data_IF_151543736151
#
_entry.id   IF_151543736151
#
_cell.length_a   1.000
_cell.length_b   1.000
_cell.length_c   1.000
_cell.angle_alpha   90.00
_cell.angle_beta   90.00
_cell.angle_gamma   90.00
#
_symmetry.space_group_name_H-M   'P 1'
#
loop_
_entity.id
_entity.type
_entity.pdbx_description
1 polymer ?
#
# COMPACT_ATOMS: atom_id res chain seq x y z
N UNK A 1 -17.53 -0.82 -10.26
CA UNK A 1 -17.93 -1.82 -9.11
C UNK A 1 -18.59 -1.08 -7.57
N UNK A 2 -17.86 0.05 -7.01
CA UNK A 2 -17.91 0.60 -5.48
C UNK A 2 -19.16 1.59 -6.09
N UNK A 3 -19.40 2.44 -7.03
CA UNK A 3 -20.57 3.03 -7.05
C UNK A 3 -22.09 2.34 -7.23
N UNK A 4 -22.24 0.89 -7.51
CA UNK A 4 -22.90 -0.31 -7.49
C UNK A 4 -23.11 -0.71 -6.13
N UNK A 5 -22.22 -0.66 -4.70
CA UNK A 5 -21.99 -0.91 -3.78
C UNK A 5 -22.83 0.30 -2.46
N UNK A 6 -22.18 1.68 -3.28
CA UNK A 6 -22.09 2.53 -2.74
C UNK A 6 -22.85 3.75 -3.66
N UNK A 7 -24.30 3.96 -3.98
CA UNK A 7 -24.41 4.41 -5.12
C UNK A 7 -24.34 6.16 -5.12
N UNK A 8 -24.46 6.49 -3.50
CA UNK A 8 -24.29 7.94 -3.20
C UNK A 8 -22.88 8.26 -2.78
N UNK A 9 -21.68 7.47 -3.09
CA UNK A 9 -20.60 7.53 -2.77
C UNK A 9 -19.82 8.77 -3.41
N UNK A 10 -19.25 9.72 -3.32
CA UNK A 10 -18.48 10.54 -4.07
C UNK A 10 -17.43 9.55 -4.54
N UNK A 11 -17.36 9.84 -5.92
CA UNK A 11 -15.73 9.04 -6.66
C UNK A 11 -15.15 9.71 -7.42
N UNK A 12 -13.91 9.86 -7.20
CA UNK A 12 -13.49 10.40 -8.10
C UNK A 12 -11.89 9.79 -8.23
N UNK A 13 -11.86 9.44 -10.35
CA UNK A 13 -10.63 8.86 -10.35
C UNK A 13 -9.66 9.87 -10.89
N UNK A 14 -8.10 10.13 -9.86
CA UNK A 14 -7.46 11.04 -9.99
C UNK A 14 -6.17 10.13 -9.36
N UNK A 15 -5.02 10.81 -10.29
CA UNK A 15 -3.67 11.02 -9.68
C UNK A 15 -3.57 11.69 -7.95
N UNK A 16 -3.35 10.94 -7.08
CA UNK A 16 -3.13 11.22 -5.77
C UNK A 16 -2.32 12.65 -5.63
N UNK A 17 -1.31 12.81 -6.56
CA UNK A 17 -0.24 13.52 -6.20
C UNK A 17 -0.58 15.27 -6.74
N UNK A 18 -1.55 14.66 -7.96
CA UNK A 18 -1.79 15.74 -9.09
C UNK A 18 -3.30 16.66 -8.52
N UNK A 19 -4.33 15.63 -7.65
CA UNK A 19 -5.53 15.71 -8.06
C UNK A 19 -5.64 17.47 -6.88
N UNK A 20 -6.55 17.94 -7.08
CA UNK A 20 -6.82 19.46 -6.73
C UNK A 20 -8.63 19.37 -6.23
N UNK A 21 -8.84 19.70 -4.77
CA UNK A 21 -9.76 19.82 -4.44
C UNK A 21 -9.92 21.19 -3.15
N UNK A 22 -11.04 22.04 -3.29
CA UNK A 22 -10.94 22.79 -2.36
C UNK A 22 -11.69 22.30 -1.22
N UNK A 23 -12.00 21.56 -0.58
CA UNK A 23 -12.60 21.16 0.20
C UNK A 23 -11.48 20.43 1.33
N UNK A 24 -11.57 20.61 2.83
CA UNK A 24 -11.01 20.43 3.92
C UNK A 24 -11.36 19.02 4.18
N UNK A 25 -10.58 18.18 4.46
CA UNK A 25 -11.36 16.77 5.43
C UNK A 25 -11.27 16.65 6.76
N UNK A 26 -12.08 16.32 7.34
CA UNK A 26 -11.85 16.08 9.40
C UNK A 26 -11.54 15.16 9.24
N UNK A 27 -11.55 13.64 8.44
CA UNK A 27 -10.60 12.48 8.87
C UNK A 27 -10.37 12.02 7.01
N UNK A 28 -9.16 12.13 6.65
CA UNK A 28 -8.24 11.09 5.40
C UNK A 28 -8.02 9.84 5.86
N UNK A 29 -8.03 8.85 5.16
CA UNK A 29 -7.16 7.22 5.42
C UNK A 29 -6.63 6.79 4.24
N UNK A 30 -5.30 6.21 4.28
CA UNK A 30 -4.74 5.25 3.42
C UNK A 30 -4.99 4.19 3.92
N UNK A 31 -5.67 2.98 3.39
CA UNK A 31 -6.08 1.60 4.07
C UNK A 31 -4.83 0.30 3.14
N UNK A 32 -4.68 -0.42 3.94
CA UNK A 32 -3.88 -1.44 3.35
C UNK A 32 -2.55 -1.65 3.16
N UNK A 33 -2.23 -0.65 3.36
CA UNK A 33 -0.51 -0.32 3.10
C UNK A 33 -0.46 0.22 2.24
N UNK A 34 -1.32 0.72 1.60
CA UNK A 34 -1.39 1.13 -0.11
C UNK A 34 -0.47 2.55 0.14
N UNK A 35 0.62 3.09 1.17
CA UNK A 35 1.75 3.97 1.25
C UNK A 35 2.53 3.45 0.84
N UNK A 36 2.68 2.10 1.20
CA UNK A 36 4.12 1.13 0.70
C UNK A 36 4.03 1.19 -1.12
N UNK A 37 3.43 1.24 -1.40
CA UNK A 37 3.32 1.41 -3.14
C UNK A 37 4.33 2.16 -3.81
N UNK A 38 4.30 3.00 -2.93
CA UNK A 38 5.61 4.43 -3.21
C UNK A 38 6.53 4.19 -3.08
N UNK A 39 7.82 3.63 -3.72
CA UNK A 39 8.87 3.10 -3.53
C UNK A 39 10.12 4.68 -3.50
N UNK A 40 9.61 5.44 -4.30
CA UNK A 40 10.40 6.30 -4.26
C UNK A 40 9.73 7.58 -3.16
N UNK A 41 10.48 7.73 -2.19
CA UNK A 41 10.40 8.77 -0.83
C UNK A 41 10.46 10.12 -1.04
N UNK A 42 10.32 10.49 -2.33
CA UNK A 42 10.55 11.85 -2.65
C UNK A 42 8.86 12.05 -3.00
N UNK A 43 8.22 10.92 -3.46
CA UNK A 43 7.26 10.84 -4.19
C UNK A 43 6.17 10.62 -2.95
N UNK A 44 6.85 9.64 -1.92
CA UNK A 44 5.66 9.61 -0.79
C UNK A 44 5.87 10.58 0.16
N UNK A 45 6.85 11.34 0.42
CA UNK A 45 6.61 12.42 1.23
C UNK A 45 6.06 13.85 0.64
N UNK A 46 6.02 13.68 -0.90
CA UNK A 46 5.14 14.40 -1.48
C UNK A 46 3.52 14.08 -1.27
N UNK A 47 3.10 13.10 -1.42
CA UNK A 47 1.81 12.56 -0.75
C UNK A 47 1.64 12.88 0.62
N UNK A 48 2.21 12.44 1.42
CA UNK A 48 1.83 13.29 2.84
C UNK A 48 2.04 14.60 3.43
N UNK A 49 2.52 15.60 2.52
CA UNK A 49 2.46 17.31 2.36
C UNK A 49 1.27 17.25 1.94
N UNK A 50 0.66 16.42 0.91
CA UNK A 50 -0.35 17.13 0.20
C UNK A 50 -1.41 16.32 1.30
N UNK A 51 -1.71 15.52 2.03
CA UNK A 51 -2.45 14.67 2.80
C UNK A 51 -2.64 15.76 4.04
N UNK A 52 -1.64 16.20 4.55
CA UNK A 52 -1.61 17.34 5.11
C UNK A 52 -2.48 18.63 5.05
N UNK A 53 -1.77 18.92 3.62
CA UNK A 53 -2.56 20.37 2.67
C UNK A 53 -4.12 20.20 2.98
N UNK A 54 -5.11 18.74 2.95
CA UNK A 54 -5.96 18.55 2.46
C UNK A 54 -6.98 18.28 3.98
N UNK A 55 -6.20 18.00 5.06
CA UNK A 55 -6.60 18.17 6.77
C UNK A 55 -7.47 19.56 6.70
N UNK A 56 -8.79 19.56 7.37
CA UNK A 56 -9.31 20.75 8.42
C UNK A 56 -8.22 20.64 9.13
N UNK A 57 -8.48 21.93 10.16
CA UNK A 57 -8.03 22.59 11.59
C UNK A 57 -8.58 21.18 12.48
N UNK A 58 -8.12 20.32 13.49
CA UNK A 58 -8.07 19.20 14.37
C UNK A 58 -8.03 18.19 13.58
N UNK A 59 -8.19 17.80 11.97
CA UNK A 59 -8.91 16.68 11.30
C UNK A 59 -7.43 15.71 11.57
N UNK A 60 -7.76 14.12 11.21
CA UNK A 60 -6.87 13.45 11.11
C UNK A 60 -6.94 12.60 10.11
N UNK A 61 -5.19 12.37 9.60
CA UNK A 61 -4.95 11.55 9.05
C UNK A 61 -4.28 9.80 9.61
N UNK A 62 -5.28 8.63 8.81
CA UNK A 62 -4.78 7.80 9.55
C UNK A 62 -4.47 6.72 8.35
N UNK A 63 -2.96 5.39 8.28
CA UNK A 63 -2.80 5.29 7.47
C UNK A 63 -2.41 3.36 7.81
N UNK A 64 -2.00 3.09 6.91
CA UNK A 64 -1.36 1.81 7.16
C UNK A 64 0.19 1.84 6.58
N UNK A 65 1.43 1.08 6.66
CA UNK A 65 2.41 1.01 6.03
C UNK A 65 2.89 -0.63 6.13
N UNK A 66 3.15 -1.41 5.35
CA UNK A 66 4.23 -2.48 5.47
C UNK A 66 5.74 -2.40 6.27
N UNK A 67 6.05 -3.17 6.99
CA UNK A 67 6.92 -3.73 7.56
C UNK A 67 8.44 -4.06 6.85
N UNK A 68 9.05 -4.24 7.43
CA UNK A 68 10.46 -5.07 7.40
C UNK A 68 10.61 -6.34 7.63
N UNK A 69 9.76 -6.64 8.82
CA UNK A 69 9.31 -7.51 9.37
C UNK A 69 8.46 -8.65 8.62
N UNK A 70 7.60 -8.17 7.06
CA UNK A 70 7.22 -9.15 6.93
C UNK A 70 7.57 -9.00 5.38
N UNK A 71 9.11 -8.87 5.36
CA UNK A 71 9.73 -8.94 4.30
C UNK A 71 9.57 -10.36 3.75
N UNK A 72 9.38 -10.94 2.50
CA UNK A 72 9.38 -12.49 1.87
C UNK A 72 11.05 -12.40 1.38
N UNK A 73 10.99 -14.16 2.02
CA UNK A 73 12.76 -14.08 1.34
C UNK A 73 12.93 -14.63 -0.57
N UNK A 74 13.92 -14.42 -0.54
CA UNK A 74 14.38 -14.37 -2.31
C UNK A 74 13.91 -16.03 -2.72
N UNK A 75 12.90 -16.26 -3.76
CA UNK A 75 12.85 -17.05 -4.19
C UNK A 75 13.85 -17.24 -5.77
N UNK A 76 13.75 -18.23 -5.82
CA UNK A 76 14.75 -19.09 -6.77
C UNK A 76 14.10 -18.52 -8.84
N UNK A 77 13.12 -18.43 -8.46
CA UNK A 77 12.23 -18.12 -9.56
C UNK A 77 10.77 -18.06 -9.40
N UNK A 78 9.73 -17.99 -10.43
CA UNK A 78 8.51 -17.78 -10.50
C UNK A 78 7.94 -19.39 -9.59
N UNK A 79 7.32 -18.92 -8.87
CA UNK A 79 6.40 -20.03 -7.86
C UNK A 79 4.41 -19.32 -8.36
N UNK A 80 3.90 -20.70 -8.69
CA UNK A 80 2.72 -20.09 -8.38
C UNK A 80 1.90 -20.37 -7.02
N UNK A 81 1.18 -18.97 -6.82
CA UNK A 81 1.06 -19.05 -5.67
C UNK A 81 -1.17 -19.15 -5.51
N UNK A 82 -1.19 -18.89 -6.54
CA UNK A 82 -3.12 -18.92 -7.11
C UNK A 82 -3.41 -19.96 -7.68
N UNK A 83 -4.13 -20.94 -8.35
CA UNK A 83 -4.96 -21.36 -9.21
C UNK A 83 -6.49 -21.11 -9.03
N UNK A 84 -7.13 -20.93 -9.78
CA UNK A 84 -8.65 -21.21 -9.48
C UNK A 84 -9.21 -21.39 -11.06
N UNK A 85 -10.44 -22.06 -10.89
CA UNK A 85 -11.22 -21.43 -12.38
C UNK A 85 -12.24 -20.38 -12.31
N UNK A 86 -12.51 -20.11 -13.39
CA UNK A 86 -12.77 -19.11 -14.25
C UNK A 86 -14.67 -19.06 -14.15
N UNK A 87 -15.74 -18.27 -14.30
CA UNK A 87 -16.75 -18.73 -14.72
C UNK A 87 -17.10 -19.40 -15.87
N UNK A 88 -16.69 -19.32 -16.66
CA UNK A 88 -16.26 -19.92 -18.13
C UNK A 88 -15.38 -21.26 -18.27
N UNK A 89 -15.08 -21.62 -16.94
CA UNK A 89 -14.18 -22.76 -16.99
C UNK A 89 -12.78 -23.12 -17.34
N UNK A 90 -12.46 -22.12 -17.50
CA UNK A 90 -10.05 -21.65 -18.13
C UNK A 90 -9.65 -21.74 -16.18
N UNK A 91 -8.84 -21.99 -16.51
CA UNK A 91 -7.75 -22.04 -15.50
C UNK A 91 -6.77 -20.71 -15.68
N UNK A 92 -6.96 -19.80 -14.30
CA UNK A 92 -6.12 -18.82 -14.15
C UNK A 92 -5.21 -18.79 -12.94
N UNK A 93 -4.04 -18.82 -13.56
CA UNK A 93 -2.75 -18.81 -12.46
C UNK A 93 -2.22 -17.86 -12.14
N UNK A 94 -1.75 -17.38 -11.12
CA UNK A 94 -0.94 -16.45 -10.69
C UNK A 94 0.38 -16.99 -10.50
N UNK A 95 1.32 -16.22 -10.65
CA UNK A 95 2.99 -16.88 -10.80
C UNK A 95 3.44 -15.36 -10.24
N UNK A 96 4.78 -15.56 -9.01
CA UNK A 96 5.51 -14.58 -8.42
C UNK A 96 6.79 -15.37 -7.95
N UNK A 97 7.50 -14.54 -7.79
CA UNK A 97 8.34 -14.26 -7.82
C UNK A 97 9.10 -13.20 -6.40
N UNK A 98 9.64 -13.20 -5.13
CA UNK A 98 9.75 -12.36 -4.81
C UNK A 98 11.88 -12.00 -4.10
N UNK A 99 11.59 -10.63 -4.30
CA UNK A 99 12.83 -10.44 -4.06
C UNK A 99 13.43 -9.19 -3.26
N UNK A 100 14.08 -9.28 -1.90
CA UNK A 100 13.89 -7.64 -1.32
C UNK A 100 15.25 -7.30 -1.42
N UNK A 101 15.32 -5.90 -1.80
CA UNK A 101 17.01 -4.92 -1.65
C UNK A 101 17.21 -4.20 -0.62
N UNK A 102 17.78 -4.84 0.64
CA UNK A 102 18.08 -4.34 2.24
C UNK A 102 18.23 -2.56 1.82
N UNK A 103 18.80 -2.40 0.44
CA UNK A 103 19.56 -0.92 -0.04
C UNK A 103 18.30 -0.23 0.01
N UNK A 104 17.63 0.09 -0.62
CA UNK A 104 16.23 0.45 -0.90
C UNK A 104 15.05 0.30 0.05
N UNK A 105 15.08 -0.61 0.76
CA UNK A 105 14.25 -1.12 1.54
C UNK A 105 13.32 -1.71 0.56
N UNK A 106 13.31 -2.57 -0.28
CA UNK A 106 11.94 -2.63 -1.24
C UNK A 106 11.96 -3.92 -1.74
N UNK A 107 11.12 -4.68 -1.52
CA UNK A 107 10.08 -5.67 -2.21
C UNK A 107 9.74 -5.89 -3.17
N UNK A 108 10.78 -6.61 -4.13
CA UNK A 108 10.19 -6.88 -5.66
C UNK A 108 9.29 -8.08 -5.84
N UNK A 109 8.02 -7.97 -5.92
CA UNK A 109 7.36 -9.37 -5.94
C UNK A 109 6.43 -9.06 -8.23
N UNK A 110 7.28 -9.36 -8.32
CA UNK A 110 6.79 -9.28 -9.95
C UNK A 110 6.02 -10.33 -10.25
N UNK A 111 4.89 -10.70 -10.69
CA UNK A 111 3.68 -11.82 -11.03
C UNK A 111 3.45 -11.67 -12.70
N UNK A 112 3.09 -13.04 -12.94
CA UNK A 112 2.61 -13.19 -14.12
C UNK A 112 1.20 -13.92 -13.64
N UNK A 113 -0.04 -13.26 -14.53
CA UNK A 113 -1.21 -13.83 -14.60
C UNK A 113 -1.53 -14.58 -16.26
N UNK A 114 -1.70 -15.69 -15.97
CA UNK A 114 -2.07 -16.56 -17.56
C UNK A 114 -2.79 -17.43 -17.08
N UNK A 115 -4.01 -17.69 -18.50
CA UNK A 115 -5.27 -17.62 -18.21
C UNK A 115 -5.48 -19.28 -19.42
N UNK A 116 -5.67 -19.99 -18.99
CA UNK A 116 -5.77 -21.47 -19.61
C UNK A 116 -7.21 -21.94 -20.28
N UNK A 117 -7.09 -22.33 -21.40
CA UNK A 117 -8.33 -23.90 -21.60
C UNK A 117 -7.42 -24.81 -21.59
N UNK A 118 -7.24 -25.67 -20.75
CA UNK A 118 -6.78 -27.28 -20.80
C UNK A 118 -5.38 -26.60 -20.60
N UNK A 119 -4.55 -27.12 -21.95
CA UNK A 119 -2.78 -26.83 -22.03
C UNK A 119 -2.78 -25.74 -22.62
N UNK A 120 -3.50 -25.03 -23.42
CA UNK A 120 -3.53 -24.03 -24.12
C UNK A 120 -3.55 -22.73 -23.71
N UNK A 121 -2.55 -21.76 -23.55
CA UNK A 121 -1.92 -20.73 -22.93
C UNK A 121 -2.82 -19.56 -23.78
N UNK A 122 -4.28 -19.19 -23.49
CA UNK A 122 -4.91 -18.37 -24.30
C UNK A 122 -4.40 -16.79 -23.90
N UNK A 123 -3.76 -16.41 -22.31
CA UNK A 123 -3.09 -15.27 -22.37
C UNK A 123 -2.71 -14.70 -21.18
N UNK A 124 -1.52 -14.36 -21.27
CA UNK A 124 -0.60 -13.62 -19.94
C UNK A 124 -0.72 -12.14 -19.80
N UNK A 125 -0.56 -11.90 -18.92
CA UNK A 125 -0.01 -10.78 -18.37
C UNK A 125 0.92 -10.15 -17.33
N UNK A 126 2.15 -9.64 -17.58
CA UNK A 126 2.68 -9.56 -15.93
C UNK A 126 2.14 -8.11 -15.29
N UNK A 127 2.55 -7.83 -14.37
CA UNK A 127 2.71 -7.08 -12.92
C UNK A 127 3.69 -6.73 -12.35
N UNK A 128 4.42 -5.69 -12.21
CA UNK A 128 5.70 -5.05 -11.99
C UNK A 128 4.97 -4.37 -10.24
N UNK A 129 5.22 -5.56 -9.28
CA UNK A 129 4.64 -5.11 -7.97
C UNK A 129 6.18 -4.57 -7.20
N UNK A 130 6.21 -3.94 -6.64
CA UNK A 130 6.90 -3.53 -5.24
C UNK A 130 6.43 -2.02 -4.39
N UNK A 131 6.94 -3.11 -3.28
CA UNK A 131 6.50 -1.85 -1.92
C UNK A 131 7.63 -1.69 -1.32
N UNK A 132 7.76 -0.35 -0.97
CA UNK A 132 8.65 -0.05 0.28
C UNK A 132 8.58 -0.48 1.74
N UNK A 133 9.48 -1.50 1.97
CA UNK A 133 9.27 -1.94 3.86
C UNK A 133 10.06 -0.51 4.70
N UNK A 134 8.94 -0.22 5.40
CA UNK A 134 9.65 0.75 6.72
C UNK A 134 9.93 -0.54 8.07
N UNK A 135 10.88 0.12 8.11
CA UNK A 135 11.44 0.22 9.90
C UNK A 135 10.85 0.72 10.99
N UNK A 136 11.06 0.70 11.47
CA UNK A 136 10.26 1.48 13.18
C UNK A 136 10.98 2.56 12.89
N UNK A 137 9.78 3.62 13.30
CA UNK A 137 10.13 5.30 13.11
C UNK A 137 10.90 5.81 11.88
N UNK A 138 10.47 4.97 11.07
CA UNK A 138 11.07 5.81 9.63
C UNK A 138 9.60 6.69 9.11
N UNK A 139 9.02 6.29 8.98
CA UNK A 139 7.79 7.07 8.82
C UNK A 139 7.35 8.11 9.98
N UNK A 140 8.04 7.94 10.75
CA UNK A 140 7.45 9.18 11.96
C UNK A 140 8.32 10.28 11.58
N UNK A 141 9.44 9.77 11.44
CA UNK A 141 10.66 11.05 10.95
C UNK A 141 9.98 11.68 9.38
N UNK A 142 9.45 11.03 8.71
CA UNK A 142 9.05 11.48 7.60
C UNK A 142 7.79 12.68 7.44
N UNK A 143 7.04 12.24 8.56
CA UNK A 143 5.89 12.58 9.24
C UNK A 143 6.39 13.89 9.84
N UNK A 144 6.87 14.33 10.52
CA UNK A 144 7.67 15.31 11.34
C UNK A 144 8.34 16.39 10.25
N UNK A 145 8.82 15.98 9.08
CA UNK A 145 9.07 16.61 8.38
C UNK A 145 8.37 17.11 7.65
N UNK A 146 7.48 16.70 7.07
CA UNK A 146 5.97 17.39 6.94
C UNK A 146 5.55 18.15 8.14
N UNK A 147 5.32 18.04 8.76
CA UNK A 147 5.31 18.80 10.05
C UNK A 147 3.87 18.53 10.51
N UNK A 148 3.46 17.40 10.63
CA UNK A 148 2.80 16.52 11.73
C UNK A 148 3.00 16.82 13.07
N UNK A 149 2.11 17.13 13.93
CA UNK A 149 2.14 17.23 15.25
C UNK A 149 2.52 16.62 15.93
N UNK A 150 1.28 15.73 16.14
CA UNK A 150 1.14 14.44 17.09
C UNK A 150 1.26 13.07 16.01
N UNK A 151 1.81 12.27 16.57
CA UNK A 151 1.80 11.15 15.61
C UNK A 151 2.21 10.22 16.37
N UNK A 152 1.03 9.12 16.66
CA UNK A 152 0.69 7.74 17.20
C UNK A 152 0.87 6.67 16.11
N UNK A 153 1.67 5.72 16.82
CA UNK A 153 2.27 4.53 16.26
C UNK A 153 1.82 2.96 17.04
N UNK A 154 0.80 2.69 15.81
CA UNK A 154 -0.03 1.46 16.36
C UNK A 154 0.64 -0.44 15.42
N UNK A 155 1.11 -1.12 16.14
CA UNK A 155 1.07 -2.45 15.56
C UNK A 155 0.20 -3.09 15.13
N UNK A 156 -1.42 -2.91 15.33
CA UNK A 156 -2.92 -3.32 14.77
C UNK A 156 -3.66 -2.59 15.08
N UNK A 157 -4.46 -2.87 14.23
CA UNK A 157 -5.82 -1.86 14.61
C UNK A 157 -6.90 -1.69 15.73
N UNK A 158 -6.56 -2.58 17.39
CA UNK A 158 -6.82 -2.40 18.25
C UNK A 158 -5.65 -1.74 19.01
N UNK A 159 -5.23 -0.75 18.11
CA UNK A 159 -4.48 0.84 18.91
C UNK A 159 -3.46 -0.04 19.93
N UNK A 160 -2.49 -1.62 19.39
CA UNK A 160 -1.49 -1.62 20.69
C UNK A 160 -0.43 -0.40 19.89
N UNK A 161 0.58 -0.21 21.16
CA UNK A 161 1.52 0.52 21.02
C UNK A 161 2.64 0.08 20.16
N UNK A 162 2.91 0.66 18.71
CA UNK A 162 4.33 -0.44 18.14
C UNK A 162 5.89 0.29 18.84
N UNK A 163 6.66 -0.24 19.16
CA UNK A 163 7.64 -0.34 19.59
C UNK A 163 9.17 -0.65 19.04
N UNK A 164 8.98 -1.57 17.91
CA UNK A 164 10.39 -1.80 17.40
C UNK A 164 9.91 -2.91 15.96
N UNK A 165 10.73 -3.18 15.43
CA UNK A 165 10.60 -3.66 13.67
C UNK A 165 9.77 -4.92 14.06
N UNK A 166 9.86 -5.45 14.57
CA UNK A 166 8.58 -7.12 15.30
C UNK A 166 6.95 -6.57 14.49
N UNK A 167 6.44 -5.86 13.97
CA UNK A 167 5.33 -5.35 13.45
C UNK A 167 5.14 -6.17 11.94
N UNK A 168 4.25 -6.26 11.67
CA UNK A 168 3.56 -6.90 10.56
C UNK A 168 3.12 -5.75 9.79
N UNK A 169 2.65 -4.51 10.80
CA UNK A 169 2.12 -3.41 9.81
C UNK A 169 2.36 -2.58 11.01
N UNK A 170 2.84 -1.26 10.56
CA UNK A 170 2.29 0.40 10.94
C UNK A 170 1.27 0.65 10.71
N UNK A 171 0.49 1.49 11.63
CA UNK A 171 -0.73 1.99 11.73
C UNK A 171 0.20 3.19 12.04
N UNK A 172 -0.69 4.04 11.43
CA UNK A 172 -0.50 5.66 11.77
C UNK A 172 -1.15 6.63 12.51
N UNK A 173 -1.45 7.02 13.34
CA UNK A 173 -2.61 8.48 13.21
C UNK A 173 -2.10 9.50 14.00
N UNK A 174 -2.40 10.79 13.13
CA UNK A 174 -0.94 11.91 13.15
C UNK A 174 -2.61 13.19 12.88
N UNK A 175 -2.18 14.43 12.92
CA UNK A 175 -2.64 15.66 13.32
C UNK A 175 -2.31 16.50 12.65
N UNK A 176 -2.77 17.96 12.52
CA UNK A 176 -1.56 19.20 12.19
C UNK A 176 -2.27 19.92 13.23
#
# INVERSE_FOLDING_TARGET
KLKRKAPNARVMQADIINFTVQEKFDYIFIPSGSISLFTDMSVCKGILQKMKELLAPGGKFVFAADTVFDRCDEDSGYQTSVSVKTKEGFDLLLKGKNHYDETSQTQFSPSIYELYNGAELLQSESMDFQTHLYRYGEMEAYLRECGFKSISTYSNYKKEPAVDDQCEMLIFECDI
#
